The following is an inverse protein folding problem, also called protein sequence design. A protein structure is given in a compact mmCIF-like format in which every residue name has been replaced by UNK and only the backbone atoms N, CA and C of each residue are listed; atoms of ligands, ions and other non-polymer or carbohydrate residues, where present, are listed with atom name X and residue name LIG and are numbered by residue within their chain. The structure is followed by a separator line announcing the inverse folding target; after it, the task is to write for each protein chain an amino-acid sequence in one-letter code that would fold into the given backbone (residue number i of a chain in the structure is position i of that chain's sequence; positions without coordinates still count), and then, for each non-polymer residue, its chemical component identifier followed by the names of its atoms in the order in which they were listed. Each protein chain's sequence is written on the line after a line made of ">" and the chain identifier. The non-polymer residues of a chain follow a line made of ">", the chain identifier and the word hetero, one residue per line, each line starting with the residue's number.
data_IF_885443232277
#
_entry.id   IF_885443232277
#
_cell.length_a   1.000
_cell.length_b   1.000
_cell.length_c   1.000
_cell.angle_alpha   90.00
_cell.angle_beta   90.00
_cell.angle_gamma   90.00
#
_symmetry.space_group_name_H-M   'P 1'
#
loop_
_entity.id
_entity.type
_entity.pdbx_description
1 polymer ?
#
# COMPACT_ATOMS: atom_id res chain seq x y z
N UNK A 1 62.84 -26.63 4.70
CA UNK A 1 61.42 -26.67 4.21
C UNK A 1 60.63 -25.45 4.78
N UNK A 2 60.34 -24.85 3.67
CA UNK A 2 59.90 -23.26 3.77
C UNK A 2 58.22 -23.13 4.22
N UNK A 3 57.68 -22.60 5.37
CA UNK A 3 56.26 -22.64 5.51
C UNK A 3 55.91 -21.18 6.17
N UNK A 4 55.91 -20.04 5.51
CA UNK A 4 55.42 -18.83 5.90
C UNK A 4 53.51 -18.46 5.98
N UNK A 5 53.57 -18.02 6.96
CA UNK A 5 52.03 -17.52 7.10
C UNK A 5 52.47 -15.99 8.44
N UNK A 6 52.54 -15.17 7.47
CA UNK A 6 51.86 -14.06 7.19
C UNK A 6 50.64 -13.80 7.84
N UNK A 7 50.56 -12.40 8.79
CA UNK A 7 49.74 -11.72 8.65
C UNK A 7 48.36 -11.74 8.35
N UNK A 8 47.12 -11.42 8.99
CA UNK A 8 46.45 -10.39 8.83
C UNK A 8 45.86 -10.30 10.73
N UNK A 9 46.21 -9.13 11.04
CA UNK A 9 45.86 -8.04 11.66
C UNK A 9 44.51 -7.65 11.56
N UNK A 10 43.04 -8.23 11.42
CA UNK A 10 42.28 -7.90 11.14
C UNK A 10 41.28 -6.86 11.92
N UNK A 11 41.90 -5.67 11.85
CA UNK A 11 41.93 -4.39 12.26
C UNK A 11 40.36 -4.12 11.17
N UNK A 12 39.28 -4.36 12.20
CA UNK A 12 37.88 -3.76 11.02
C UNK A 12 36.97 -3.46 11.91
N UNK A 13 37.17 -2.36 13.01
CA UNK A 13 36.92 -1.20 11.72
C UNK A 13 35.33 -0.53 12.21
N UNK A 14 35.13 0.29 13.30
CA UNK A 14 34.08 0.66 14.06
C UNK A 14 33.74 1.28 12.82
N UNK A 15 32.12 0.58 12.73
CA UNK A 15 30.96 1.32 12.28
C UNK A 15 29.50 1.27 13.42
N UNK A 16 30.18 1.97 14.40
CA UNK A 16 28.59 2.45 15.08
C UNK A 16 28.43 2.93 13.85
N UNK A 17 26.85 2.40 13.82
CA UNK A 17 25.34 2.90 12.98
C UNK A 17 24.76 4.10 14.00
N UNK A 18 25.50 4.90 13.47
CA UNK A 18 24.68 6.75 14.02
C UNK A 18 23.66 5.92 13.13
N UNK A 19 22.66 5.06 13.67
CA UNK A 19 20.96 5.35 13.29
C UNK A 19 20.96 7.01 13.01
N UNK A 20 21.23 7.77 12.33
CA UNK A 20 20.29 8.75 11.88
C UNK A 20 19.22 8.73 12.36
N UNK A 21 19.07 9.90 13.49
CA UNK A 21 17.73 10.23 14.24
C UNK A 21 16.79 11.10 12.97
N UNK A 22 17.03 10.64 11.34
CA UNK A 22 16.41 11.37 10.44
C UNK A 22 15.37 10.07 9.77
N UNK A 23 14.39 10.78 10.70
CA UNK A 23 13.12 9.49 10.28
C UNK A 23 12.27 9.48 11.61
N UNK A 24 12.46 10.14 12.72
CA UNK A 24 11.41 10.24 14.35
C UNK A 24 10.93 11.24 14.09
N UNK A 25 11.37 12.54 13.91
CA UNK A 25 10.78 13.36 13.87
C UNK A 25 9.65 13.96 12.03
N UNK A 26 8.54 13.02 12.86
CA UNK A 26 7.61 12.86 12.02
C UNK A 26 6.39 12.54 12.84
N UNK A 27 6.61 11.37 14.11
CA UNK A 27 5.24 11.35 14.62
C UNK A 27 5.08 12.69 15.63
N UNK A 28 4.57 13.64 14.74
CA UNK A 28 3.93 14.66 15.50
C UNK A 28 2.56 13.53 15.63
N UNK A 29 1.92 14.21 16.96
CA UNK A 29 0.57 13.61 16.61
C UNK A 29 -0.35 14.73 15.72
N UNK A 30 0.03 14.35 14.75
CA UNK A 30 -0.77 15.06 13.45
C UNK A 30 -1.74 13.92 13.17
N UNK A 31 -2.71 13.95 12.24
CA UNK A 31 -3.95 13.52 11.77
C UNK A 31 -3.48 12.47 10.84
N UNK A 32 -3.15 11.17 10.82
CA UNK A 32 -2.57 10.37 9.77
C UNK A 32 -3.69 10.56 8.51
N UNK A 33 -3.47 11.05 8.22
CA UNK A 33 -4.48 11.63 6.66
C UNK A 33 -4.46 10.94 5.94
N UNK A 34 -5.63 10.08 6.01
CA UNK A 34 -5.66 9.07 4.58
C UNK A 34 -6.75 9.25 3.71
N UNK A 35 -6.85 8.02 2.82
CA UNK A 35 -7.59 8.28 1.85
C UNK A 35 -8.55 6.93 1.73
N UNK A 36 -9.64 7.09 1.81
CA UNK A 36 -10.84 6.64 1.69
C UNK A 36 -11.24 6.27 0.43
N UNK A 37 -10.98 5.25 -0.38
CA UNK A 37 -11.81 5.25 -1.81
C UNK A 37 -12.51 3.78 -1.94
N UNK A 38 -13.75 4.36 -2.35
CA UNK A 38 -15.30 3.65 -2.77
C UNK A 38 -14.26 3.18 -4.29
N UNK A 39 -14.91 1.59 -5.31
CA UNK A 39 -14.82 1.36 -6.37
C UNK A 39 -16.10 0.44 -6.66
N UNK A 40 -16.50 0.82 -7.41
CA UNK A 40 -17.72 -0.37 -7.52
C UNK A 40 -17.07 -1.68 -8.87
N UNK A 41 -17.42 -2.88 -7.80
CA UNK A 41 -16.64 -4.04 -8.67
C UNK A 41 -17.61 -5.00 -9.43
N UNK A 42 -18.57 -4.73 -9.38
CA UNK A 42 -19.99 -5.09 -10.66
C UNK A 42 -20.68 -4.04 -11.01
N UNK A 43 -20.91 -3.35 -12.15
CA UNK A 43 -21.88 -2.61 -12.88
C UNK A 43 -23.21 -3.05 -12.50
N UNK A 44 -23.74 -4.61 -12.20
CA UNK A 44 -25.35 -4.78 -11.94
C UNK A 44 -25.50 -5.59 -10.78
N UNK A 45 -24.83 -5.69 -9.85
CA UNK A 45 -24.48 -6.30 -8.28
C UNK A 45 -25.11 -4.87 -7.77
N UNK A 46 -24.18 -3.85 -7.77
CA UNK A 46 -24.08 -3.04 -6.94
C UNK A 46 -22.99 -3.27 -5.78
N UNK A 47 -22.10 -4.14 -6.10
CA UNK A 47 -21.36 -4.53 -4.97
C UNK A 47 -20.27 -2.49 -5.02
N UNK A 48 -19.42 -3.22 -3.75
CA UNK A 48 -18.59 -1.92 -3.66
C UNK A 48 -17.93 -2.43 -2.99
N UNK A 49 -16.27 -1.62 -3.38
CA UNK A 49 -15.26 -1.90 -2.14
C UNK A 49 -15.24 -0.93 -1.46
N UNK A 50 -14.51 -1.01 -0.08
CA UNK A 50 -14.28 0.89 0.46
C UNK A 50 -13.14 0.39 0.99
N UNK A 51 -12.21 1.19 0.90
CA UNK A 51 -10.84 0.94 1.48
C UNK A 51 -10.19 2.52 2.03
N UNK A 52 -9.82 2.21 3.34
CA UNK A 52 -9.05 3.35 3.55
C UNK A 52 -7.20 2.65 3.73
N UNK A 53 -6.26 3.69 2.60
CA UNK A 53 -5.30 3.87 2.51
C UNK A 53 -4.79 4.69 3.18
N UNK A 54 -3.34 4.45 3.69
CA UNK A 54 -2.37 5.66 3.97
C UNK A 54 -2.02 6.78 2.92
N UNK A 55 -1.89 8.15 2.93
CA UNK A 55 -1.40 9.37 2.17
C UNK A 55 -0.07 8.50 1.39
N UNK A 56 0.01 9.00 -0.05
CA UNK A 56 1.23 8.61 -0.90
C UNK A 56 1.16 8.63 -2.30
N UNK A 57 2.44 8.10 -2.78
CA UNK A 57 2.29 7.51 -3.97
C UNK A 57 2.71 6.86 -4.61
N UNK A 58 2.48 6.01 -5.71
CA UNK A 58 3.13 5.07 -6.28
C UNK A 58 1.86 3.77 -6.07
N UNK A 59 2.45 2.64 -6.62
CA UNK A 59 1.17 1.85 -6.86
C UNK A 59 1.34 0.78 -5.67
N UNK A 60 -0.41 0.48 -4.71
CA UNK A 60 -0.26 0.27 -3.92
C UNK A 60 -1.56 -1.29 -4.43
N UNK A 61 -0.93 -2.08 -3.32
CA UNK A 61 -2.07 -3.62 -4.22
C UNK A 61 -2.81 -3.58 -2.68
N UNK A 62 -3.80 -3.90 -2.83
CA UNK A 62 -5.02 -4.17 -1.72
C UNK A 62 -5.68 -5.61 -1.80
N UNK A 63 -5.77 -6.26 -0.63
CA UNK A 63 -6.92 -7.59 -0.36
C UNK A 63 -8.17 -6.56 0.26
N UNK A 64 -9.08 -6.03 -0.65
CA UNK A 64 -10.17 -5.37 -0.29
C UNK A 64 -11.37 -6.18 -0.07
N UNK A 65 -12.40 -5.87 0.87
CA UNK A 65 -13.56 -6.54 1.46
C UNK A 65 -14.19 -5.47 0.10
N UNK A 66 -15.62 -6.66 -0.43
CA UNK A 66 -16.84 -6.21 -1.09
C UNK A 66 -18.13 -6.58 -0.27
N UNK A 67 -18.96 -5.18 -0.23
CA UNK A 67 -19.46 -4.93 0.37
C UNK A 67 -20.99 -5.23 -0.79
N UNK A 68 -21.85 -5.90 -0.75
CA UNK A 68 -23.46 -5.65 -1.21
C UNK A 68 -24.33 -3.83 -0.80
N UNK A 69 -25.11 -3.51 -1.72
CA UNK A 69 -25.69 -2.63 -1.63
C UNK A 69 -26.06 -2.12 0.09
N UNK A 70 -27.16 -3.58 0.27
CA UNK A 70 -27.12 -3.55 2.03
C UNK A 70 -25.93 -3.47 3.15
N UNK A 71 -24.77 -3.73 2.82
CA UNK A 71 -23.65 -3.55 3.39
C UNK A 71 -23.14 -5.09 3.95
N UNK A 72 -23.81 -5.98 3.05
CA UNK A 72 -23.31 -7.12 3.42
C UNK A 72 -21.67 -7.64 2.93
N UNK A 73 -20.89 -8.53 3.51
CA UNK A 73 -19.52 -8.69 2.95
C UNK A 73 -19.96 -10.01 2.45
N UNK A 74 -19.73 -9.45 1.11
CA UNK A 74 -19.95 -10.64 0.11
C UNK A 74 -18.38 -11.38 -0.63
N UNK A 75 -17.23 -11.21 0.42
CA UNK A 75 -16.34 -11.57 -0.21
C UNK A 75 -15.04 -10.38 0.20
N UNK A 76 -13.73 -11.33 -0.91
CA UNK A 76 -12.49 -9.98 -1.08
C UNK A 76 -11.94 -9.73 -2.30
N UNK A 77 -11.58 -8.73 -2.83
CA UNK A 77 -10.66 -8.91 -4.11
C UNK A 77 -9.51 -8.60 -3.90
N UNK A 78 -8.57 -8.87 -4.54
CA UNK A 78 -7.24 -8.18 -5.12
C UNK A 78 -7.58 -6.87 -6.03
N UNK A 79 -6.91 -5.90 -5.13
CA UNK A 79 -7.51 -4.25 -6.40
C UNK A 79 -6.11 -3.76 -6.54
N UNK A 80 -5.41 -2.96 -7.16
CA UNK A 80 -4.63 -2.16 -7.52
C UNK A 80 -4.82 -0.72 -7.73
N UNK A 81 -3.86 -0.20 -6.66
CA UNK A 81 -4.50 1.48 -7.02
C UNK A 81 -2.90 2.07 -7.95
N UNK A 82 -2.76 3.25 -8.60
CA UNK A 82 -2.19 3.95 -8.83
C UNK A 82 -2.34 5.36 -7.95
N UNK A 83 -1.49 5.37 -6.92
CA UNK A 83 -1.24 7.09 -6.02
C UNK A 83 -0.61 7.74 -6.94
N UNK A 84 -1.38 8.94 -6.52
CA UNK A 84 -0.83 10.39 -7.62
C UNK A 84 -1.04 12.07 -6.75
N UNK A 85 -0.33 12.33 -5.86
CA UNK A 85 -0.52 13.62 -5.44
C UNK A 85 -1.77 13.54 -4.50
N UNK A 86 -2.47 13.94 -4.33
CA UNK A 86 -4.14 14.42 -3.40
C UNK A 86 -4.92 12.78 -3.88
N UNK A 87 -6.09 12.66 -3.12
CA UNK A 87 -6.26 11.51 -3.44
C UNK A 87 -7.31 11.52 -4.45
N UNK A 88 -7.79 12.20 -5.11
CA UNK A 88 -8.66 12.56 -6.25
C UNK A 88 -7.93 12.53 -7.66
N UNK A 89 -6.74 12.24 -6.98
CA UNK A 89 -5.92 11.85 -8.32
C UNK A 89 -5.55 9.92 -8.41
N UNK A 90 -5.95 9.35 -7.40
CA UNK A 90 -5.93 8.31 -7.68
C UNK A 90 -7.21 7.35 -8.00
N UNK A 91 -6.39 6.10 -8.98
CA UNK A 91 -6.92 5.14 -9.59
C UNK A 91 -6.75 4.09 -9.80
N UNK A 92 -7.91 2.91 -9.92
CA UNK A 92 -7.40 1.81 -10.11
C UNK A 92 -6.61 1.39 -11.56
N UNK A 93 -5.23 0.76 -11.17
CA UNK A 93 -4.47 0.43 -12.08
C UNK A 93 -4.95 -0.88 -12.51
N UNK A 94 -5.49 -2.20 -11.62
CA UNK A 94 -4.69 -3.33 -12.17
C UNK A 94 -6.78 -3.32 -12.26
N UNK A 95 -6.68 -4.56 -13.40
CA UNK A 95 -7.74 -5.63 -12.92
C UNK A 95 -8.37 -6.29 -11.71
N UNK A 96 -9.44 -6.19 -11.39
CA UNK A 96 -9.98 -6.62 -9.61
C UNK A 96 -9.73 -7.91 -10.07
N UNK A 97 -9.37 -9.13 -8.77
CA UNK A 97 -9.28 -10.75 -9.11
C UNK A 97 -10.07 -11.33 -7.71
N UNK A 98 -10.42 -12.20 -7.62
CA UNK A 98 -11.45 -12.93 -6.53
C UNK A 98 -12.67 -13.31 -7.08
N UNK A 99 -13.51 -14.28 -5.66
CA UNK A 99 -15.03 -14.55 -6.15
C UNK A 99 -16.05 -13.67 -6.37
N UNK A 100 -15.85 -12.33 -5.70
CA UNK A 100 -17.05 -10.93 -6.13
C UNK A 100 -16.57 -10.67 -7.27
N UNK A 101 -15.70 -10.41 -7.94
CA UNK A 101 -15.39 -9.55 -9.06
C UNK A 101 -14.79 -10.06 -10.25
N UNK A 102 -15.60 -8.35 -10.80
CA UNK A 102 -15.50 -9.14 -12.36
C UNK A 102 -14.70 -9.03 -13.49
N UNK A 103 -13.38 -9.10 -12.63
CA UNK A 103 -12.14 -8.77 -13.60
C UNK A 103 -11.92 -7.64 -14.38
N UNK A 104 -12.55 -7.00 -13.97
CA UNK A 104 -12.46 -5.04 -14.75
C UNK A 104 -12.16 -4.06 -13.87
N UNK A 105 -11.45 -2.96 -14.81
CA UNK A 105 -10.78 -1.84 -14.11
C UNK A 105 -12.25 -1.08 -13.82
N UNK A 106 -12.48 -0.31 -12.70
CA UNK A 106 -13.49 0.92 -12.80
C UNK A 106 -13.03 1.94 -12.21
N UNK A 107 -13.64 2.64 -12.26
CA UNK A 107 -13.70 4.40 -12.00
C UNK A 107 -13.36 4.20 -10.06
N UNK A 108 -12.56 4.95 -9.49
CA UNK A 108 -12.41 4.96 -7.98
C UNK A 108 -12.70 6.25 -7.96
N UNK A 109 -13.45 6.47 -7.24
CA UNK A 109 -13.56 7.60 -5.82
C UNK A 109 -13.12 7.81 -4.90
N UNK A 110 -11.97 8.87 -5.10
CA UNK A 110 -11.20 8.54 -3.81
C UNK A 110 -11.03 10.43 -2.66
N UNK A 111 -11.09 10.14 -1.92
CA UNK A 111 -11.50 11.80 -1.39
C UNK A 111 -10.50 11.35 0.17
N UNK A 112 -10.21 12.24 0.47
CA UNK A 112 -9.10 12.42 1.75
C UNK A 112 -9.96 12.38 3.03
N UNK A 113 -9.52 11.75 4.01
CA UNK A 113 -10.27 11.50 5.59
C UNK A 113 -9.74 11.68 6.36
#
# INVERSE_FOLDING_TARGET
>A
MKLTLISALFISGALSAAISDAGLEARVAGLIKKCFCSVPVNDHNGFQIYEYMPLGSGYIQRNAPVYNARGYLQGYCNIGFERKGDCSKWYQSTPTTGGPCDGKIHPADCTEV
#
